data_IF_500336770049
#
_entry.id   IF_500336770049
#
_cell.length_a   1.000
_cell.length_b   1.000
_cell.length_c   1.000
_cell.angle_alpha   90.00
_cell.angle_beta   90.00
_cell.angle_gamma   90.00
#
_symmetry.space_group_name_H-M   'P 1'
#
loop_
_entity.id
_entity.type
_entity.pdbx_description
1 polymer ?
#
# COMPACT_ATOMS: atom_id res chain seq x y z
N UNK A 1 -46.25 -22.20 15.16
CA UNK A 1 -45.70 -21.35 14.39
C UNK A 1 -44.72 -20.13 14.96
N UNK A 2 -44.68 -19.95 15.94
CA UNK A 2 -44.01 -19.39 17.05
C UNK A 2 -42.58 -19.20 16.91
N UNK A 3 -42.21 -21.22 17.13
CA UNK A 3 -40.64 -21.15 16.68
C UNK A 3 -40.30 -21.13 15.07
N UNK A 4 -40.73 -21.55 14.14
CA UNK A 4 -41.19 -21.31 12.85
C UNK A 4 -40.41 -19.95 12.67
N UNK A 5 -40.75 -18.81 13.15
CA UNK A 5 -40.66 -17.36 12.67
C UNK A 5 -39.79 -16.97 13.43
N UNK A 6 -38.93 -17.87 14.64
CA UNK A 6 -37.99 -16.83 15.67
C UNK A 6 -36.77 -18.04 14.81
N UNK A 7 -36.85 -19.29 13.90
CA UNK A 7 -36.16 -19.99 13.25
C UNK A 7 -35.72 -18.98 11.98
N UNK A 8 -36.66 -18.64 11.11
CA UNK A 8 -36.39 -17.54 10.10
C UNK A 8 -35.57 -16.17 10.57
N UNK A 9 -36.27 -16.02 11.74
CA UNK A 9 -35.65 -14.26 12.28
C UNK A 9 -34.16 -14.67 12.45
N UNK A 10 -33.90 -15.53 13.20
CA UNK A 10 -32.85 -16.19 13.38
C UNK A 10 -31.26 -16.10 12.10
N UNK A 11 -31.75 -17.02 11.46
CA UNK A 11 -31.37 -17.01 9.84
C UNK A 11 -31.11 -16.17 9.17
N UNK A 12 -32.36 -14.83 8.81
CA UNK A 12 -32.08 -13.68 8.45
C UNK A 12 -31.35 -12.58 9.61
N UNK A 13 -31.05 -12.72 10.68
CA UNK A 13 -30.14 -11.91 11.21
C UNK A 13 -28.19 -11.92 10.74
N UNK A 14 -28.16 -13.35 10.47
CA UNK A 14 -26.99 -14.07 10.06
C UNK A 14 -26.48 -13.58 8.75
N UNK A 15 -27.38 -13.42 7.93
CA UNK A 15 -27.46 -13.34 6.73
C UNK A 15 -27.44 -11.90 6.99
N UNK A 16 -28.03 -10.78 7.05
CA UNK A 16 -28.10 -9.41 7.75
C UNK A 16 -26.90 -8.91 7.92
N UNK A 17 -26.19 -9.28 9.52
CA UNK A 17 -25.03 -9.75 9.57
C UNK A 17 -23.59 -9.62 8.69
N UNK A 18 -23.53 -10.56 7.42
CA UNK A 18 -22.96 -10.94 7.01
C UNK A 18 -22.92 -10.28 5.64
N UNK A 19 -23.92 -9.15 5.52
CA UNK A 19 -24.22 -8.38 4.55
C UNK A 19 -23.43 -6.73 4.78
N UNK A 20 -23.74 -6.71 6.55
CA UNK A 20 -23.38 -5.69 7.32
C UNK A 20 -21.47 -5.35 7.17
N UNK A 21 -21.05 -6.44 7.41
CA UNK A 21 -19.27 -6.77 7.77
C UNK A 21 -18.82 -6.56 6.20
N UNK A 22 -19.66 -7.33 5.04
CA UNK A 22 -19.01 -6.54 3.97
C UNK A 22 -19.30 -5.83 3.33
N UNK A 23 -20.71 -4.95 4.07
CA UNK A 23 -21.00 -2.87 3.71
C UNK A 23 -19.87 -2.73 4.22
N UNK A 24 -19.68 -2.76 5.85
CA UNK A 24 -19.07 -1.49 6.39
C UNK A 24 -17.19 -2.33 5.83
N UNK A 25 -16.62 -2.76 5.33
CA UNK A 25 -15.81 -3.09 4.47
C UNK A 25 -15.92 -1.75 3.40
N UNK A 26 -16.56 -2.19 2.76
CA UNK A 26 -16.64 -1.63 1.37
C UNK A 26 -16.56 -0.18 1.80
N UNK A 27 -17.20 0.40 3.11
CA UNK A 27 -17.59 1.86 3.34
C UNK A 27 -16.46 2.16 4.22
N UNK A 28 -15.17 1.21 4.66
CA UNK A 28 -14.18 1.62 4.90
C UNK A 28 -12.92 2.31 3.80
N UNK A 29 -13.10 1.35 3.11
CA UNK A 29 -12.47 1.14 1.72
C UNK A 29 -12.50 2.30 1.37
N UNK A 30 -13.79 2.64 0.84
CA UNK A 30 -14.23 3.86 0.65
C UNK A 30 -13.83 5.10 1.52
N UNK A 31 -13.91 5.33 2.44
CA UNK A 31 -13.23 6.51 3.04
C UNK A 31 -11.87 6.65 3.35
N UNK A 32 -11.08 5.43 3.43
CA UNK A 32 -9.75 5.29 3.12
C UNK A 32 -9.26 5.63 2.11
N UNK A 33 -9.60 5.35 1.06
CA UNK A 33 -9.50 5.85 -0.68
C UNK A 33 -9.68 7.50 -0.89
N UNK A 34 -10.73 7.99 0.04
CA UNK A 34 -10.94 9.31 0.21
C UNK A 34 -10.54 10.34 0.79
N UNK A 35 -10.11 9.71 2.35
CA UNK A 35 -9.29 10.48 2.84
C UNK A 35 -7.43 10.42 2.92
N UNK A 36 -7.01 9.34 2.39
CA UNK A 36 -5.39 8.76 2.53
C UNK A 36 -5.21 9.09 1.08
N UNK A 37 -5.84 8.71 -0.06
CA UNK A 37 -5.60 8.97 -1.25
C UNK A 37 -5.28 10.33 -2.04
N UNK A 38 -5.95 11.20 -1.31
CA UNK A 38 -5.48 12.79 -1.76
C UNK A 38 -4.44 12.93 -1.28
N UNK A 39 -3.88 12.63 0.24
CA UNK A 39 -2.68 12.72 0.67
C UNK A 39 -1.27 11.94 0.14
N UNK A 40 -1.73 10.69 -0.49
CA UNK A 40 -0.64 9.86 -0.96
C UNK A 40 -1.01 10.42 -2.59
N UNK A 41 -1.36 10.99 -3.14
CA UNK A 41 -1.73 11.54 -4.29
C UNK A 41 -0.63 12.80 -4.28
N UNK A 42 -1.34 13.45 -3.38
CA UNK A 42 -0.19 15.22 -2.96
C UNK A 42 1.15 14.70 -2.90
N UNK A 43 1.73 13.64 -1.86
CA UNK A 43 2.72 13.22 -1.95
C UNK A 43 3.62 12.69 -2.88
N UNK A 44 3.21 11.83 -3.93
CA UNK A 44 3.51 11.23 -4.92
C UNK A 44 4.07 12.55 -5.91
N UNK A 45 2.95 13.14 -6.10
CA UNK A 45 2.89 15.14 -7.31
C UNK A 45 4.58 15.43 -6.92
N UNK A 46 4.17 15.57 -5.49
CA UNK A 46 5.19 16.94 -4.81
C UNK A 46 6.20 16.13 -4.37
N UNK A 47 6.45 14.68 -3.62
CA UNK A 47 7.58 14.47 -3.10
C UNK A 47 8.04 13.80 -3.55
N UNK A 48 9.88 13.85 -4.36
CA UNK A 48 11.02 12.49 -4.60
C UNK A 48 11.71 12.05 -3.84
N UNK A 49 10.85 11.44 -2.82
CA UNK A 49 12.09 10.61 -2.00
C UNK A 49 12.89 9.86 -2.38
N UNK A 50 12.99 9.12 -3.62
CA UNK A 50 13.68 8.24 -4.10
C UNK A 50 14.39 8.95 -5.32
N UNK A 51 14.53 10.22 -5.67
CA UNK A 51 14.83 10.91 -6.38
C UNK A 51 14.67 10.79 -8.14
N UNK A 52 13.95 9.87 -8.30
CA UNK A 52 13.77 9.26 -9.59
C UNK A 52 13.73 10.17 -10.67
N UNK A 53 13.19 11.53 -10.35
CA UNK A 53 13.35 12.73 -11.37
C UNK A 53 14.58 13.80 -10.57
N UNK A 54 15.39 13.44 -10.42
CA UNK A 54 16.79 13.77 -10.06
C UNK A 54 18.11 13.24 -10.61
N UNK A 55 17.66 12.74 -11.74
CA UNK A 55 18.10 11.75 -13.16
C UNK A 55 19.93 13.14 -13.42
N UNK A 56 20.87 12.49 -13.17
CA UNK A 56 21.59 13.60 -13.35
C UNK A 56 21.90 14.43 -12.43
N UNK A 57 21.54 14.59 -10.95
CA UNK A 57 21.67 15.80 -9.85
C UNK A 57 23.34 14.76 -9.15
N UNK A 58 24.21 15.54 -8.97
CA UNK A 58 25.30 14.71 -7.77
C UNK A 58 24.44 13.89 -6.57
N UNK A 59 25.03 12.73 -6.87
CA UNK A 59 24.67 11.84 -5.49
C UNK A 59 24.98 12.09 -4.07
N UNK A 60 24.45 11.92 -3.67
CA UNK A 60 25.04 12.03 -2.24
C UNK A 60 26.27 11.05 -1.91
N UNK A 61 26.27 10.12 -3.27
CA UNK A 61 27.56 9.10 -2.80
C UNK A 61 28.89 9.52 -3.28
N UNK A 62 29.52 9.63 -2.27
CA UNK A 62 31.15 9.65 -2.76
C UNK A 62 31.64 9.22 -4.15
N UNK A 63 32.16 9.88 -5.07
CA UNK A 63 32.66 9.44 -6.05
C UNK A 63 34.03 8.25 -5.93
N UNK A 64 33.31 6.75 -5.84
CA UNK A 64 34.82 6.01 -6.32
C UNK A 64 35.36 5.82 -7.37
N UNK A 65 36.49 5.44 -7.93
CA UNK A 65 37.19 5.15 -8.42
C UNK A 65 36.80 3.69 -9.17
N UNK A 66 36.85 3.69 -10.64
CA UNK A 66 35.94 2.36 -11.01
C UNK A 66 37.68 1.33 -10.82
N UNK A 67 37.04 0.30 -10.14
CA UNK A 67 38.54 -0.77 -10.20
C UNK A 67 38.69 -1.66 -11.63
N UNK A 68 39.69 -1.29 -11.57
CA UNK A 68 40.02 -1.99 -13.31
C UNK A 68 39.24 -3.70 -13.47
N UNK A 69 38.41 -3.74 -14.36
CA UNK A 69 38.38 -5.39 -13.97
C UNK A 69 39.54 -6.26 -14.34
N UNK A 70 40.41 -6.69 -13.75
CA UNK A 70 41.92 -7.42 -13.45
C UNK A 70 41.80 -8.69 -12.50
N UNK A 71 42.19 -9.65 -12.80
CA UNK A 71 42.09 -10.62 -11.37
C UNK A 71 43.07 -10.27 -10.22
N UNK A 72 44.12 -9.22 -10.98
CA UNK A 72 45.10 -8.83 -9.59
C UNK A 72 44.33 -7.59 -8.85
N UNK A 73 43.11 -6.57 -9.51
CA UNK A 73 42.20 -5.72 -8.67
C UNK A 73 41.56 -6.96 -7.85
N UNK A 74 41.43 -7.43 -8.41
CA UNK A 74 40.18 -8.89 -7.50
C UNK A 74 40.48 -9.51 -6.57
N UNK A 75 41.94 -9.41 -6.67
CA UNK A 75 42.26 -10.21 -5.54
C UNK A 75 43.06 -9.23 -4.34
N UNK A 76 42.67 -7.81 -4.64
CA UNK A 76 43.11 -6.81 -3.12
C UNK A 76 41.61 -6.42 -2.65
N UNK A 77 40.08 -7.08 -3.06
CA UNK A 77 38.81 -6.81 -2.37
C UNK A 77 38.58 -7.65 -1.38
#
# INVERSE_FOLDING_TARGET
MRHALRAVWAGWKRVAFWIGDKQATLIYALLYFVLIGPVALVRRCVADPLQYRARGKPSFWLPRPLTPPTLDAARRQ
#
